data_IF_203900713850
#
_entry.id   IF_203900713850
#
_cell.length_a   1.000
_cell.length_b   1.000
_cell.length_c   1.000
_cell.angle_alpha   90.00
_cell.angle_beta   90.00
_cell.angle_gamma   90.00
#
_symmetry.space_group_name_H-M   'P 1'
#
loop_
_entity.id
_entity.type
_entity.pdbx_description
1 polymer ?
#
# COMPACT_ATOMS: atom_id res chain seq x y z
N UNK A 1 3.53 57.21 -20.43
CA UNK A 1 3.50 58.60 -19.82
C UNK A 1 3.59 59.44 -20.96
N UNK A 2 3.20 59.83 -21.91
CA UNK A 2 3.17 60.39 -22.96
C UNK A 2 2.73 61.93 -23.19
N UNK A 3 3.53 62.92 -23.46
CA UNK A 3 2.55 64.50 -22.99
C UNK A 3 3.22 64.86 -24.71
N UNK A 4 1.60 65.08 -24.98
CA UNK A 4 1.83 65.90 -26.32
C UNK A 4 2.32 66.90 -26.33
N UNK A 5 2.77 68.11 -27.41
CA UNK A 5 2.71 68.43 -27.58
C UNK A 5 2.15 70.14 -27.30
N UNK A 6 1.17 69.75 -27.02
CA UNK A 6 -0.25 71.16 -26.46
C UNK A 6 0.27 70.98 -24.50
N UNK A 7 0.93 70.09 -24.19
CA UNK A 7 1.36 69.70 -22.92
C UNK A 7 -0.05 69.41 -22.20
N UNK A 8 -0.88 68.71 -22.79
CA UNK A 8 -2.03 68.13 -21.92
C UNK A 8 -2.24 66.31 -21.74
N UNK A 9 -2.11 66.35 -20.97
CA UNK A 9 -1.80 64.80 -19.82
C UNK A 9 -3.10 63.78 -21.00
N UNK A 10 -3.02 62.89 -21.61
CA UNK A 10 -3.81 61.99 -22.11
C UNK A 10 -3.41 60.55 -21.20
N UNK A 11 -4.56 60.66 -20.72
CA UNK A 11 -4.70 58.87 -20.27
C UNK A 11 -6.44 58.41 -20.57
N UNK A 12 -6.51 57.26 -21.16
CA UNK A 12 -7.23 56.32 -21.94
C UNK A 12 -8.90 56.62 -21.64
N UNK A 13 -9.56 56.50 -22.59
CA UNK A 13 -11.17 57.10 -22.94
C UNK A 13 -12.09 56.73 -22.36
N UNK A 14 -11.77 56.43 -20.11
CA UNK A 14 -13.46 55.77 -20.14
C UNK A 14 -13.83 56.94 -18.55
N UNK A 15 -12.41 58.52 -18.60
CA UNK A 15 -13.39 59.07 -17.66
C UNK A 15 -13.87 60.35 -18.66
N UNK A 16 -14.74 60.54 -17.70
CA UNK A 16 -15.84 61.52 -18.13
C UNK A 16 -14.97 63.25 -18.23
N UNK A 17 -15.24 63.62 -19.08
CA UNK A 17 -15.02 65.42 -19.06
C UNK A 17 -15.04 66.51 -18.11
N UNK A 18 -15.93 65.86 -17.22
CA UNK A 18 -15.67 66.80 -15.80
C UNK A 18 -14.73 66.60 -14.80
N UNK A 19 -14.25 64.95 -14.42
CA UNK A 19 -13.59 64.49 -13.63
C UNK A 19 -12.17 65.25 -14.24
N UNK A 20 -11.99 65.49 -15.89
CA UNK A 20 -10.79 65.96 -16.32
C UNK A 20 -10.52 67.16 -16.11
N UNK A 21 -11.32 67.99 -16.19
CA UNK A 21 -11.61 69.58 -15.20
C UNK A 21 -11.15 69.48 -13.86
N UNK A 22 -11.71 68.82 -13.18
CA UNK A 22 -11.36 68.86 -11.36
C UNK A 22 -9.99 68.20 -11.09
N UNK A 23 -9.11 67.54 -12.07
CA UNK A 23 -8.07 67.44 -11.32
C UNK A 23 -6.56 68.34 -12.43
N UNK A 24 -7.32 68.93 -13.30
CA UNK A 24 -6.52 70.17 -14.10
C UNK A 24 -6.56 71.47 -13.79
N UNK A 25 -7.71 71.65 -13.01
CA UNK A 25 -7.73 73.10 -11.64
C UNK A 25 -6.63 72.95 -10.79
N UNK A 26 -6.64 71.79 -10.49
CA UNK A 26 -5.35 72.04 -9.32
C UNK A 26 -3.70 71.94 -9.86
N UNK A 27 -3.68 71.92 -10.74
CA UNK A 27 -2.26 71.68 -11.04
C UNK A 27 -1.56 73.09 -11.68
N UNK A 28 -2.15 73.96 -12.41
CA UNK A 28 -2.35 75.18 -13.04
C UNK A 28 -1.73 76.65 -11.95
N UNK A 29 -2.13 76.75 -11.14
CA UNK A 29 -2.05 77.79 -10.22
C UNK A 29 -1.58 77.22 -8.97
N UNK A 30 -0.21 77.40 -8.50
CA UNK A 30 0.13 77.76 -6.87
C UNK A 30 -0.66 78.99 -5.99
N UNK A 31 -2.45 78.27 -6.09
CA UNK A 31 -2.96 79.04 -4.88
C UNK A 31 -3.50 78.69 -4.15
N UNK A 32 -2.68 78.77 -2.75
CA UNK A 32 -2.68 78.09 -1.51
C UNK A 32 -4.00 79.04 -1.34
N UNK A 33 -5.02 78.68 -2.05
CA UNK A 33 -6.64 78.47 -1.03
C UNK A 33 -6.40 77.19 -0.42
N UNK A 34 -6.28 77.97 1.32
CA UNK A 34 -6.54 77.14 2.71
C UNK A 34 -7.98 76.54 2.54
N UNK A 35 -8.05 75.57 2.06
CA UNK A 35 -9.42 74.74 2.17
C UNK A 35 -10.30 75.51 3.20
N UNK A 36 -12.03 75.83 2.97
CA UNK A 36 -12.34 76.22 3.04
C UNK A 36 -13.28 74.88 3.95
N UNK A 37 -13.75 75.11 5.39
CA UNK A 37 -14.11 73.91 6.01
C UNK A 37 -15.25 72.98 5.90
N UNK A 38 -16.46 73.76 4.62
CA UNK A 38 -17.01 72.55 4.19
C UNK A 38 -16.03 71.63 2.87
N UNK A 39 -14.63 72.26 2.37
CA UNK A 39 -14.13 71.26 0.90
C UNK A 39 -13.57 70.45 1.92
N UNK A 40 -13.11 70.50 2.98
CA UNK A 40 -11.90 69.07 3.86
C UNK A 40 -13.19 68.62 4.52
N UNK A 41 -14.44 68.68 5.00
CA UNK A 41 -15.47 68.01 4.93
C UNK A 41 -16.09 67.09 3.94
N UNK A 42 -16.18 67.29 2.81
CA UNK A 42 -16.06 66.78 2.06
C UNK A 42 -15.64 65.82 1.14
N UNK A 43 -13.97 66.24 1.36
CA UNK A 43 -12.31 65.41 1.00
C UNK A 43 -12.47 63.80 2.25
N UNK A 44 -13.10 64.42 3.48
CA UNK A 44 -12.63 63.64 4.77
C UNK A 44 -14.23 62.61 3.95
N UNK A 45 -15.05 63.10 3.93
CA UNK A 45 -16.56 61.81 3.04
C UNK A 45 -15.96 61.32 2.00
N UNK A 46 -15.33 61.77 1.48
CA UNK A 46 -14.78 61.18 0.07
C UNK A 46 -13.68 60.10 0.15
N UNK A 47 -13.12 60.27 1.20
CA UNK A 47 -12.12 59.35 2.01
C UNK A 47 -12.14 58.31 2.90
N UNK A 48 -13.52 58.83 3.60
CA UNK A 48 -14.41 57.67 4.17
C UNK A 48 -15.04 56.68 3.49
N UNK A 49 -16.01 57.08 2.51
CA UNK A 49 -16.27 56.34 1.15
C UNK A 49 -15.79 55.58 0.43
N UNK A 50 -14.12 55.85 0.06
CA UNK A 50 -13.59 55.25 -0.27
C UNK A 50 -12.82 54.03 0.36
N UNK A 51 -12.43 54.17 1.61
CA UNK A 51 -12.03 53.22 2.20
C UNK A 51 -13.18 52.23 3.00
N UNK A 52 -14.85 52.89 3.39
CA UNK A 52 -15.45 51.70 2.77
C UNK A 52 -15.78 50.44 1.68
N UNK A 53 -15.53 51.33 0.79
CA UNK A 53 -15.72 50.42 -0.73
C UNK A 53 -14.35 49.84 -0.65
N UNK A 54 -13.41 49.98 -0.34
CA UNK A 54 -11.98 49.12 -0.20
C UNK A 54 -12.29 48.10 1.21
N UNK A 55 -12.55 48.37 1.81
CA UNK A 55 -13.25 47.14 3.02
C UNK A 55 -13.91 46.01 2.49
N UNK A 56 -15.37 46.85 1.57
CA UNK A 56 -16.39 45.88 1.44
C UNK A 56 -15.39 45.05 -0.35
N UNK A 57 -14.30 45.62 -1.05
CA UNK A 57 -13.67 44.78 -1.64
C UNK A 57 -13.07 43.88 -1.03
N UNK A 58 -12.29 44.09 -0.13
CA UNK A 58 -11.31 42.90 0.48
C UNK A 58 -11.70 42.33 1.33
N UNK A 59 -13.15 42.64 1.82
CA UNK A 59 -14.35 41.53 2.79
C UNK A 59 -14.59 40.09 1.86
N UNK A 60 -14.92 40.64 0.53
CA UNK A 60 -15.50 39.88 -0.11
C UNK A 60 -14.13 38.88 -1.12
N UNK A 61 -13.28 39.50 -1.11
CA UNK A 61 -11.95 38.99 -1.22
C UNK A 61 -11.57 37.74 -0.07
N UNK A 62 -11.59 38.15 1.25
CA UNK A 62 -11.30 37.73 2.19
C UNK A 62 -11.81 35.48 2.01
N UNK A 63 -13.43 36.61 1.89
CA UNK A 63 -14.98 35.51 1.58
C UNK A 63 -14.61 34.20 0.73
N UNK A 64 -13.98 34.75 -0.41
CA UNK A 64 -13.38 34.39 -2.15
C UNK A 64 -12.08 33.49 -1.55
N UNK A 65 -11.53 33.15 -1.10
CA UNK A 65 -10.19 32.85 -0.33
C UNK A 65 -10.45 31.99 0.40
N UNK A 66 -11.21 32.09 1.67
CA UNK A 66 -11.61 31.13 2.37
C UNK A 66 -12.71 29.98 1.74
N UNK A 67 -13.49 30.32 1.32
CA UNK A 67 -14.13 29.33 0.29
C UNK A 67 -13.43 28.35 -0.41
N UNK A 68 -12.62 29.14 -1.35
CA UNK A 68 -11.32 28.38 -2.12
C UNK A 68 -10.29 27.52 -1.05
N UNK A 69 -9.80 27.86 -0.09
CA UNK A 69 -9.43 26.92 1.08
C UNK A 69 -9.85 26.03 1.53
N UNK A 70 -11.35 26.55 2.00
CA UNK A 70 -11.84 25.10 2.41
C UNK A 70 -12.25 23.70 1.17
N UNK A 71 -12.68 24.45 -0.34
CA UNK A 71 -12.79 23.41 -1.17
C UNK A 71 -11.60 22.65 -1.44
N UNK A 72 -10.21 23.31 -1.12
CA UNK A 72 -8.79 22.85 -1.91
C UNK A 72 -8.62 21.45 -0.34
N UNK A 73 -9.08 21.91 0.66
CA UNK A 73 -9.43 21.26 1.90
C UNK A 73 -9.99 19.87 1.69
N UNK A 74 -11.27 20.57 1.35
CA UNK A 74 -12.36 19.04 0.81
C UNK A 74 -11.75 17.89 0.01
N UNK A 75 -11.45 18.70 -1.28
CA UNK A 75 -11.01 17.57 -2.31
C UNK A 75 -9.76 17.24 -2.06
N UNK A 76 -8.55 17.71 -0.95
CA UNK A 76 -7.18 16.89 -0.46
C UNK A 76 -7.65 15.45 0.34
N UNK A 77 -8.88 15.80 1.53
CA UNK A 77 -9.49 14.82 2.02
C UNK A 77 -10.47 13.49 1.34
N UNK A 78 -10.85 13.84 0.41
CA UNK A 78 -11.57 13.13 -1.03
C UNK A 78 -10.47 12.52 -1.50
N UNK A 79 -9.38 12.88 -1.88
CA UNK A 79 -8.40 12.22 -2.46
C UNK A 79 -7.49 11.11 -1.85
N UNK A 80 -7.31 11.42 -0.30
CA UNK A 80 -6.77 11.05 0.48
C UNK A 80 -8.49 9.37 0.99
N UNK A 81 -8.97 9.68 1.07
CA UNK A 81 -9.99 8.47 1.40
C UNK A 81 -10.47 8.09 0.77
N UNK A 82 -10.01 8.26 -1.07
CA UNK A 82 -10.28 7.14 -2.03
C UNK A 82 -8.90 7.11 -2.43
N UNK A 83 -7.63 7.21 -2.31
CA UNK A 83 -6.53 6.45 -2.10
C UNK A 83 -6.82 5.40 -0.84
N UNK A 84 -6.95 5.69 0.17
CA UNK A 84 -7.19 4.44 1.05
C UNK A 84 -8.13 3.22 1.25
N UNK A 85 -9.08 3.93 0.18
CA UNK A 85 -10.50 2.59 -0.12
C UNK A 85 -9.46 2.31 -1.47
N UNK A 86 -8.38 2.13 -2.35
CA UNK A 86 -8.19 1.86 -3.26
C UNK A 86 -6.88 0.56 -2.72
N UNK A 87 -6.35 1.20 -1.62
CA UNK A 87 -5.34 -0.07 -0.97
C UNK A 87 -5.99 -0.77 -0.02
N UNK A 88 -7.56 -0.56 0.39
CA UNK A 88 -7.97 -1.50 1.07
C UNK A 88 -8.50 -2.89 0.19
N UNK A 89 -8.91 -1.90 -1.06
CA UNK A 89 -9.52 -3.23 -2.47
C UNK A 89 -8.20 -3.95 -2.84
N UNK A 90 -6.95 -3.43 -2.57
CA UNK A 90 -5.30 -4.32 -3.13
C UNK A 90 -5.42 -5.31 -1.79
N UNK A 91 -5.35 -5.17 -0.73
CA UNK A 91 -5.30 -5.84 0.00
C UNK A 91 -6.23 -7.19 0.67
N UNK A 92 -6.90 -6.30 0.13
CA UNK A 92 -8.54 -7.76 0.36
C UNK A 92 -8.62 -8.67 -0.72
N UNK A 93 -7.90 -8.43 -1.76
CA UNK A 93 -7.63 -9.64 -2.99
C UNK A 93 -6.82 -10.28 -2.80
N UNK A 94 -5.34 -9.52 -2.30
CA UNK A 94 -4.37 -10.04 -1.76
C UNK A 94 -4.88 -11.41 -0.78
N UNK A 95 -5.35 -10.91 0.21
CA UNK A 95 -5.84 -11.44 1.21
C UNK A 95 -6.57 -13.35 0.65
N UNK A 96 -7.89 -12.77 0.06
CA UNK A 96 -8.55 -13.71 -1.01
C UNK A 96 -7.41 -15.14 -1.69
N UNK A 97 -6.89 -13.85 -2.66
CA UNK A 97 -6.05 -15.07 -3.32
C UNK A 97 -4.38 -15.57 -1.97
N UNK A 98 -4.51 -15.30 -1.04
CA UNK A 98 -3.93 -15.79 0.02
C UNK A 98 -4.53 -17.14 0.26
N UNK A 99 -5.43 -16.71 0.54
CA UNK A 99 -6.57 -17.77 1.13
C UNK A 99 -6.70 -19.36 0.31
N UNK A 100 -7.11 -18.69 -0.54
CA UNK A 100 -7.35 -19.17 -1.35
C UNK A 100 -5.92 -20.45 -1.92
N UNK A 101 -5.45 -20.02 -1.70
CA UNK A 101 -3.77 -20.98 -2.14
C UNK A 101 -3.29 -21.74 -0.93
N UNK A 102 -3.74 -21.04 0.50
CA UNK A 102 -3.72 -21.70 1.79
C UNK A 102 -4.63 -23.56 1.54
N UNK A 103 -5.54 -22.83 1.38
CA UNK A 103 -6.57 -23.89 0.96
C UNK A 103 -6.28 -24.72 0.22
N UNK A 104 -5.44 -24.61 -0.97
CA UNK A 104 -5.00 -25.47 -2.16
C UNK A 104 -4.20 -26.78 -1.43
N UNK A 105 -3.34 -26.38 -0.79
CA UNK A 105 -2.19 -26.32 -0.02
C UNK A 105 -2.57 -27.75 1.06
N UNK A 106 -3.62 -27.20 1.86
CA UNK A 106 -4.10 -27.59 3.24
C UNK A 106 -5.11 -29.06 2.53
N UNK A 107 -5.53 -28.88 1.26
CA UNK A 107 -5.91 -30.49 0.96
C UNK A 107 -5.00 -31.23 0.21
N UNK A 108 -3.62 -30.87 -0.02
CA UNK A 108 -2.73 -31.66 -0.52
C UNK A 108 -2.68 -33.00 0.86
N UNK A 109 -2.70 -34.61 0.61
CA UNK A 109 -1.77 -35.18 1.76
C UNK A 109 -0.79 -34.94 2.03
N UNK A 110 -0.45 -35.49 3.69
CA UNK A 110 0.78 -35.62 3.63
C UNK A 110 2.10 -36.76 3.21
N UNK A 111 3.30 -36.34 2.43
CA UNK A 111 4.20 -37.35 1.93
C UNK A 111 4.49 -38.51 2.58
N UNK A 112 3.79 -39.76 2.11
CA UNK A 112 3.72 -40.84 3.45
C UNK A 112 5.84 -42.05 2.79
N UNK A 113 6.63 -42.38 3.77
CA UNK A 113 7.22 -43.24 3.46
C UNK A 113 6.53 -44.55 4.44
N UNK A 114 8.03 -45.73 3.34
CA UNK A 114 7.58 -47.36 4.06
C UNK A 114 8.80 -47.31 5.29
N UNK A 115 8.13 -48.06 6.17
CA UNK A 115 9.38 -48.81 7.46
C UNK A 115 10.68 -48.53 7.01
N UNK A 116 11.68 -48.03 7.26
CA UNK A 116 13.14 -48.21 7.05
C UNK A 116 13.85 -47.59 5.51
N UNK A 117 12.73 -46.95 5.35
CA UNK A 117 13.04 -46.24 3.85
C UNK A 117 12.72 -44.59 3.72
N UNK A 118 13.64 -44.12 3.17
CA UNK A 118 14.02 -42.38 1.92
C UNK A 118 13.24 -42.44 0.55
N UNK A 119 12.67 -43.70 0.16
CA UNK A 119 12.19 -43.77 -1.25
C UNK A 119 10.68 -43.09 -1.44
N UNK A 120 9.90 -42.57 -1.76
CA UNK A 120 9.51 -41.97 -3.04
C UNK A 120 7.82 -43.00 -3.10
N UNK A 121 7.28 -43.11 -2.58
CA UNK A 121 5.87 -44.24 -3.08
C UNK A 121 5.25 -43.47 -4.25
N UNK A 122 4.88 -44.09 -4.85
CA UNK A 122 3.92 -44.35 -6.45
C UNK A 122 2.58 -42.94 -5.76
N UNK A 123 2.25 -43.36 -4.84
CA UNK A 123 1.62 -42.19 -3.94
C UNK A 123 1.58 -41.24 -3.50
N UNK A 124 2.93 -40.83 -2.79
CA UNK A 124 3.63 -39.90 -2.63
C UNK A 124 4.01 -38.74 -3.85
N UNK A 125 4.80 -39.70 -5.10
CA UNK A 125 4.93 -38.67 -6.49
C UNK A 125 3.54 -38.33 -6.69
N UNK A 126 2.52 -38.91 -6.66
CA UNK A 126 1.36 -38.19 -7.19
C UNK A 126 0.98 -36.86 -6.15
N UNK A 127 1.18 -36.91 -4.90
CA UNK A 127 0.65 -35.83 -4.37
C UNK A 127 1.82 -34.85 -4.62
N UNK A 128 3.02 -35.17 -4.97
CA UNK A 128 4.48 -34.15 -5.02
C UNK A 128 3.58 -33.60 -6.38
N UNK A 129 3.26 -34.30 -7.62
CA UNK A 129 3.28 -33.97 -8.74
C UNK A 129 2.28 -33.24 -8.70
N UNK A 130 0.42 -32.75 -8.10
CA UNK A 130 -0.04 -31.87 -7.40
C UNK A 130 0.34 -30.89 -7.02
N UNK A 131 1.25 -30.81 -5.93
CA UNK A 131 2.26 -29.58 -5.14
C UNK A 131 3.36 -28.69 -6.66
N UNK A 132 3.80 -29.81 -7.53
CA UNK A 132 4.24 -29.13 -8.19
C UNK A 132 3.30 -28.26 -9.07
N UNK A 133 2.15 -28.83 -9.43
CA UNK A 133 0.91 -27.61 -9.95
C UNK A 133 0.62 -26.54 -9.42
N UNK A 134 0.56 -26.87 -8.40
CA UNK A 134 0.05 -25.33 -7.05
C UNK A 134 1.47 -24.55 -7.50
N UNK A 135 3.03 -25.12 -6.97
CA UNK A 135 3.75 -24.29 -7.35
C UNK A 135 4.39 -23.50 -8.89
N UNK A 136 3.83 -24.00 -9.76
CA UNK A 136 3.76 -23.60 -11.29
C UNK A 136 2.76 -22.91 -11.16
N UNK A 137 1.33 -23.21 -10.98
CA UNK A 137 0.21 -21.73 -11.17
C UNK A 137 0.82 -20.34 -10.38
N UNK A 138 1.36 -20.62 -8.92
CA UNK A 138 1.89 -19.46 -7.88
C UNK A 138 3.20 -19.94 -8.20
N UNK A 139 4.53 -18.90 -8.81
CA UNK A 139 5.74 -18.82 -8.86
C UNK A 139 6.15 -18.15 -7.42
N UNK A 140 5.31 -17.08 -7.37
CA UNK A 140 5.73 -16.27 -5.90
C UNK A 140 5.61 -16.81 -4.47
N UNK A 141 4.92 -18.24 -4.78
CA UNK A 141 5.10 -18.98 -3.10
C UNK A 141 6.66 -19.85 -3.22
N UNK A 142 6.69 -19.51 -1.37
CA UNK A 142 7.78 -20.59 -1.18
C UNK A 142 7.35 -21.13 0.26
N UNK A 143 8.07 -22.43 0.33
CA UNK A 143 7.72 -23.55 0.86
C UNK A 143 8.72 -24.09 1.79
N UNK A 144 8.47 -24.12 3.01
CA UNK A 144 9.48 -25.19 3.83
C UNK A 144 8.41 -26.97 3.88
N UNK A 145 9.58 -27.66 3.82
CA UNK A 145 8.90 -28.98 4.09
C UNK A 145 10.05 -29.50 5.14
N UNK A 146 8.93 -30.17 5.98
CA UNK A 146 9.41 -30.81 6.67
C UNK A 146 9.44 -32.47 7.00
N UNK A 147 10.41 -32.72 7.34
CA UNK A 147 10.47 -35.02 7.15
C UNK A 147 10.82 -35.04 8.67
N UNK A 148 9.90 -36.49 9.12
CA UNK A 148 9.77 -36.69 10.08
C UNK A 148 9.76 -38.29 9.89
N UNK A 149 10.29 -38.79 11.47
CA UNK A 149 10.23 -40.72 11.69
C UNK A 149 9.04 -40.98 12.46
N UNK A 150 8.94 -42.74 12.88
CA UNK A 150 8.73 -42.83 13.62
C UNK A 150 9.15 -43.49 14.78
N UNK A 151 9.10 -43.67 15.73
CA UNK A 151 10.07 -43.46 17.35
C UNK A 151 10.36 -45.15 17.65
N UNK A 152 10.92 -45.29 16.14
CA UNK A 152 11.62 -46.77 16.11
C UNK A 152 12.99 -46.54 15.64
N UNK A 153 13.94 -47.48 16.68
CA UNK A 153 15.13 -47.30 16.25
C UNK A 153 15.90 -46.00 17.46
N UNK A 154 16.98 -45.86 16.88
CA UNK A 154 17.78 -44.75 17.95
C UNK A 154 17.57 -43.43 17.41
N UNK A 155 17.55 -42.25 18.01
CA UNK A 155 17.00 -40.72 17.95
C UNK A 155 18.48 -40.53 16.61
N UNK A 156 19.82 -40.79 16.42
CA UNK A 156 20.50 -40.69 15.59
C UNK A 156 20.65 -41.26 14.43
N UNK A 157 20.10 -42.21 14.39
CA UNK A 157 19.20 -43.23 13.10
C UNK A 157 18.13 -42.31 12.47
N UNK A 158 17.42 -42.42 13.61
CA UNK A 158 16.10 -41.57 13.08
C UNK A 158 16.22 -39.99 12.21
N UNK A 159 17.06 -39.44 12.94
CA UNK A 159 17.69 -38.18 12.18
C UNK A 159 18.02 -38.13 11.00
N UNK A 160 18.85 -38.86 10.62
CA UNK A 160 19.68 -39.60 9.82
C UNK A 160 18.48 -39.54 8.08
N UNK A 161 17.88 -40.89 8.80
CA UNK A 161 16.79 -40.83 7.63
C UNK A 161 15.61 -40.10 7.38
N UNK A 162 14.97 -39.13 8.77
CA UNK A 162 14.55 -37.62 8.06
C UNK A 162 15.04 -36.99 7.33
N UNK A 163 16.59 -37.05 6.94
CA UNK A 163 17.24 -36.08 6.39
C UNK A 163 17.65 -36.73 5.08
N UNK A 164 17.59 -37.68 4.62
CA UNK A 164 17.29 -38.91 3.76
C UNK A 164 16.00 -38.49 2.76
N UNK A 165 14.74 -38.24 3.76
CA UNK A 165 13.95 -38.05 3.45
C UNK A 165 13.66 -37.08 2.87
N UNK A 166 13.47 -35.86 3.45
CA UNK A 166 13.62 -34.77 2.92
C UNK A 166 14.54 -34.37 1.69
N UNK A 167 15.82 -35.46 1.77
CA UNK A 167 16.82 -34.78 0.06
C UNK A 167 15.87 -35.12 -0.97
N UNK A 168 15.06 -36.59 -0.42
CA UNK A 168 14.27 -37.49 -1.81
C UNK A 168 13.34 -36.37 -2.44
N UNK A 169 12.74 -35.96 -1.13
CA UNK A 169 11.76 -34.76 -1.63
C UNK A 169 11.90 -33.66 -2.31
N UNK A 170 13.08 -32.99 -1.71
CA UNK A 170 13.71 -31.84 -2.37
C UNK A 170 14.01 -32.33 -3.79
N UNK A 171 14.78 -33.30 -4.09
CA UNK A 171 15.30 -34.11 -5.21
C UNK A 171 14.32 -33.88 -6.10
N UNK A 172 13.02 -34.57 -6.03
CA UNK A 172 12.28 -34.58 -6.62
C UNK A 172 11.98 -33.35 -7.34
N UNK A 173 11.37 -32.10 -6.30
CA UNK A 173 11.00 -31.14 -7.25
C UNK A 173 11.73 -30.04 -7.32
N UNK A 174 12.84 -30.06 -6.98
CA UNK A 174 14.34 -29.91 -7.71
C UNK A 174 14.41 -29.87 -9.34
N UNK A 175 14.73 -31.47 -9.80
CA UNK A 175 14.42 -32.28 -10.63
C UNK A 175 13.63 -32.19 -11.55
N UNK A 176 12.43 -31.42 -10.97
CA UNK A 176 11.07 -31.08 -12.03
C UNK A 176 10.95 -29.64 -12.02
N UNK A 177 11.92 -28.91 -11.99
CA UNK A 177 12.26 -27.70 -12.13
C UNK A 177 11.58 -26.36 -11.38
N UNK A 178 11.61 -26.76 -10.37
CA UNK A 178 11.16 -25.82 -9.01
C UNK A 178 12.58 -25.42 -8.67
N UNK A 179 12.48 -24.08 -8.40
CA UNK A 179 14.35 -23.31 -8.10
C UNK A 179 14.27 -23.15 -6.63
N UNK A 180 15.29 -23.80 -6.29
CA UNK A 180 16.24 -23.87 -4.45
C UNK A 180 15.40 -22.67 -3.65
N UNK A 181 15.98 -21.42 -4.00
CA UNK A 181 15.29 -20.29 -3.50
C UNK A 181 13.73 -21.00 -2.94
N UNK A 182 13.04 -21.49 -3.75
CA UNK A 182 11.52 -21.48 -3.31
C UNK A 182 10.86 -22.66 -2.41
N UNK A 183 12.47 -23.55 -1.81
CA UNK A 183 12.48 -24.63 -0.92
C UNK A 183 13.14 -24.61 0.06
N UNK A 184 12.62 -24.23 1.52
CA UNK A 184 13.48 -24.90 2.25
C UNK A 184 12.93 -26.18 3.39
N UNK A 185 14.23 -26.58 3.64
CA UNK A 185 13.70 -28.11 4.40
C UNK A 185 14.48 -28.10 5.67
N UNK A 186 13.91 -28.80 6.99
CA UNK A 186 14.00 -29.26 7.71
C UNK A 186 13.78 -30.95 8.69
N UNK A 187 14.73 -31.48 8.93
CA UNK A 187 14.73 -32.66 9.19
C UNK A 187 14.63 -32.68 11.21
N UNK A 188 13.56 -33.60 11.30
CA UNK A 188 13.18 -33.42 12.81
C UNK A 188 13.25 -35.35 13.47
N UNK A 189 13.77 -35.53 12.52
CA UNK A 189 13.46 -37.31 12.85
C UNK A 189 12.30 -37.92 13.95
N UNK A 190 12.57 -38.01 14.88
CA UNK A 190 11.50 -38.65 15.67
C UNK A 190 10.75 -37.85 16.89
N UNK A 191 11.51 -36.53 16.66
CA UNK A 191 11.22 -35.20 18.13
C UNK A 191 9.78 -34.85 17.90
N UNK A 192 9.12 -35.31 16.71
CA UNK A 192 7.82 -34.44 16.72
C UNK A 192 6.94 -35.32 15.98
N UNK A 193 6.67 -36.46 16.84
CA UNK A 193 5.36 -37.61 16.88
C UNK A 193 4.14 -36.82 16.63
N UNK A 194 3.52 -37.38 15.65
CA UNK A 194 1.71 -36.44 16.30
C UNK A 194 0.56 -37.40 16.35
N UNK A 195 1.11 -38.79 17.43
CA UNK A 195 0.28 -39.93 17.90
C UNK A 195 1.34 -40.15 18.82
N UNK A 196 0.82 -40.89 20.11
CA UNK A 196 1.40 -41.09 21.56
C UNK A 196 2.24 -42.19 21.39
N UNK A 197 2.92 -42.58 20.00
CA UNK A 197 3.85 -43.61 19.93
C UNK A 197 4.87 -43.22 20.12
N UNK A 198 5.53 -43.31 21.58
CA UNK A 198 7.05 -42.89 21.72
C UNK A 198 7.85 -44.19 21.69
N UNK A 199 8.57 -44.12 22.09
CA UNK A 199 9.58 -45.34 22.44
C UNK A 199 8.82 -46.46 23.56
N UNK A 200 8.42 -45.77 24.62
CA UNK A 200 7.73 -46.94 25.33
C UNK A 200 5.95 -47.19 24.83
N UNK A 201 5.62 -46.79 24.54
CA UNK A 201 4.31 -47.13 23.76
C UNK A 201 4.11 -48.06 22.72
N UNK A 202 3.54 -49.27 23.02
CA UNK A 202 3.28 -50.07 22.31
C UNK A 202 1.93 -49.47 20.64
N UNK A 203 2.34 -49.58 19.74
CA UNK A 203 1.84 -48.98 18.95
C UNK A 203 1.55 -50.18 17.58
N UNK A 204 0.36 -49.99 16.65
CA UNK A 204 0.58 -50.63 15.74
C UNK A 204 0.76 -50.27 14.57
N UNK A 205 1.10 -50.41 13.37
CA UNK A 205 2.03 -50.29 12.24
C UNK A 205 1.45 -49.46 11.49
N UNK A 206 -0.32 -48.84 11.79
CA UNK A 206 -0.69 -48.00 10.72
C UNK A 206 -0.52 -46.78 12.11
N UNK A 207 -0.32 -46.35 12.88
CA UNK A 207 0.53 -45.41 13.67
C UNK A 207 1.51 -45.10 13.78
N UNK A 208 2.57 -45.92 13.59
CA UNK A 208 3.69 -45.71 13.11
C UNK A 208 3.90 -45.31 11.79
N UNK A 209 3.20 -45.54 10.79
CA UNK A 209 3.35 -44.83 9.68
C UNK A 209 2.92 -43.28 9.49
N UNK A 210 1.92 -42.93 10.36
CA UNK A 210 1.20 -41.44 10.21
C UNK A 210 2.40 -41.09 10.60
N UNK A 211 3.77 -41.12 12.16
CA UNK A 211 4.49 -40.60 11.84
C UNK A 211 5.95 -40.56 10.94
N UNK A 212 5.99 -41.65 9.92
CA UNK A 212 6.77 -41.17 8.21
C UNK A 212 6.12 -40.43 7.67
N UNK A 213 6.13 -39.46 7.49
CA UNK A 213 5.24 -38.83 7.10
C UNK A 213 6.60 -37.19 6.85
N UNK A 214 6.24 -36.29 5.52
CA UNK A 214 7.06 -35.37 5.28
C UNK A 214 5.32 -34.63 5.17
N UNK A 215 5.41 -33.59 5.66
CA UNK A 215 4.77 -32.08 5.39
C UNK A 215 5.33 -30.96 4.89
N UNK A 216 4.08 -29.73 4.74
CA UNK A 216 4.94 -28.98 3.69
C UNK A 216 3.75 -27.92 3.94
N UNK A 217 4.72 -26.99 4.12
CA UNK A 217 4.30 -25.17 5.25
C UNK A 217 4.35 -24.05 4.42
N UNK A 218 3.43 -23.44 4.31
CA UNK A 218 3.58 -21.93 3.55
C UNK A 218 4.37 -21.60 3.86
N UNK A 219 5.66 -20.75 3.98
CA UNK A 219 6.21 -19.59 4.07
C UNK A 219 6.16 -17.81 3.87
N UNK A 220 5.82 -17.82 2.63
CA UNK A 220 6.01 -16.75 1.54
C UNK A 220 4.73 -17.01 0.55
N UNK A 221 3.88 -15.73 0.25
CA UNK A 221 2.85 -15.63 -0.42
C UNK A 221 3.55 -14.43 -1.20
#
# INVERSE_FOLDING_TARGET
>A
MDVNSTGKWGMNQNFRNHKQHAIGVVYRFDVDKKLNKKDQEKIDGLEASLLAEQTRVQDSIADANKANAEAVLLAKQQAEAAEKERLALIEKEKAEKKNKIQGEIDNLDSIYFAFDSSNLTTTSKTVLNNLLSILNTYPELTLEITSHTDSRGSAAYNQVLSEKRLKSTLDYLLNNGIEKNRIEGKAFGESRLINRCDENTKCTEDMHKENRRSEIHVIEF
#
